data_IF_552408967399
#
_entry.id   IF_552408967399
#
_cell.length_a   1.000
_cell.length_b   1.000
_cell.length_c   1.000
_cell.angle_alpha   90.00
_cell.angle_beta   90.00
_cell.angle_gamma   90.00
#
_symmetry.space_group_name_H-M   'P 1'
#
loop_
_entity.id
_entity.type
_entity.pdbx_description
1 polymer ?
#
# COMPACT_ATOMS: atom_id res chain seq x y z
N UNK A 1 6.34 -23.74 -19.99
CA UNK A 1 6.52 -22.36 -20.56
C UNK A 1 6.90 -21.54 -19.85
N UNK A 2 8.42 -21.08 -19.91
CA UNK A 2 8.67 -19.97 -18.38
C UNK A 2 8.23 -18.73 -19.26
N UNK A 3 7.66 -17.63 -18.02
CA UNK A 3 7.31 -16.55 -17.78
C UNK A 3 8.16 -15.78 -17.33
N UNK A 4 8.27 -15.19 -18.00
CA UNK A 4 9.32 -13.96 -17.84
C UNK A 4 9.01 -12.63 -16.73
N UNK A 5 9.07 -12.24 -15.85
CA UNK A 5 8.19 -11.16 -14.70
C UNK A 5 9.38 -10.11 -14.99
N UNK A 6 8.93 -8.94 -15.49
CA UNK A 6 9.66 -7.79 -15.78
C UNK A 6 9.05 -6.44 -15.32
N UNK A 7 9.85 -6.27 -14.12
CA UNK A 7 9.27 -5.20 -13.11
C UNK A 7 10.03 -3.97 -13.61
N UNK A 8 8.74 -3.44 -13.66
CA UNK A 8 8.89 -1.67 -14.79
C UNK A 8 8.42 -0.58 -13.26
N UNK A 9 9.12 0.76 -13.34
CA UNK A 9 9.23 1.15 -12.78
C UNK A 9 7.37 2.46 -12.89
N UNK A 10 6.68 2.93 -12.36
CA UNK A 10 5.60 3.43 -12.20
C UNK A 10 5.75 5.14 -13.05
N UNK A 11 5.12 5.57 -13.44
CA UNK A 11 5.26 7.48 -14.04
C UNK A 11 6.09 8.31 -12.74
N UNK A 12 6.59 9.23 -13.10
CA UNK A 12 7.20 9.75 -11.78
C UNK A 12 6.34 10.80 -10.86
N UNK A 13 5.34 11.13 -11.57
CA UNK A 13 3.97 12.13 -10.88
C UNK A 13 3.54 11.21 -9.81
N UNK A 14 3.25 9.43 -10.47
CA UNK A 14 2.42 8.91 -9.60
C UNK A 14 3.53 8.31 -8.43
N UNK A 15 4.79 8.10 -8.44
CA UNK A 15 5.38 7.65 -7.86
C UNK A 15 5.62 8.59 -6.61
N UNK A 16 5.51 10.58 -6.97
CA UNK A 16 5.44 11.42 -6.03
C UNK A 16 4.53 11.36 -4.88
N UNK A 17 2.96 11.27 -5.92
CA UNK A 17 1.86 10.79 -5.16
C UNK A 17 1.79 10.18 -4.06
N UNK A 18 2.45 8.84 -4.56
CA UNK A 18 2.63 7.63 -3.56
C UNK A 18 3.26 7.79 -2.54
N UNK A 19 4.31 8.50 -2.48
CA UNK A 19 5.43 9.25 -1.58
C UNK A 19 5.27 9.81 -0.29
N UNK A 20 4.09 10.66 -1.07
CA UNK A 20 3.53 11.88 0.07
C UNK A 20 2.77 11.15 0.56
N UNK A 21 1.61 10.59 0.03
CA UNK A 21 0.35 10.14 0.33
C UNK A 21 0.98 8.70 1.75
N UNK A 22 2.01 8.34 1.51
CA UNK A 22 2.38 6.83 2.56
C UNK A 22 3.06 8.23 3.55
N UNK A 23 3.74 8.99 3.92
CA UNK A 23 3.96 10.00 4.71
C UNK A 23 2.99 10.76 5.32
N UNK A 24 1.95 10.77 4.51
CA UNK A 24 0.93 11.52 5.16
C UNK A 24 0.09 10.22 6.08
N UNK A 25 0.16 8.86 5.38
CA UNK A 25 -0.59 8.29 6.43
C UNK A 25 0.30 7.47 7.58
N UNK A 26 1.66 7.62 7.33
CA UNK A 26 2.62 6.99 8.11
C UNK A 26 2.35 7.72 9.21
N UNK A 27 2.51 9.34 9.13
CA UNK A 27 2.24 10.40 10.50
C UNK A 27 0.82 10.27 10.86
N UNK A 28 -0.35 9.92 9.95
CA UNK A 28 -1.42 9.47 10.89
C UNK A 28 -1.72 8.33 11.52
N UNK A 29 -0.89 7.45 11.22
CA UNK A 29 -0.72 6.04 12.08
C UNK A 29 -0.02 6.11 13.15
N UNK A 30 0.96 7.07 13.24
CA UNK A 30 2.02 7.38 14.46
C UNK A 30 1.23 8.12 15.80
N UNK A 31 0.18 9.41 14.60
CA UNK A 31 -0.16 10.17 15.50
C UNK A 31 -1.48 9.38 16.29
N UNK A 32 -2.42 8.14 16.06
CA UNK A 32 -3.50 7.32 16.08
C UNK A 32 -2.58 5.91 17.35
N UNK A 33 -1.43 5.78 16.74
CA UNK A 33 -0.86 5.16 18.23
C UNK A 33 -0.22 5.98 19.28
N UNK A 34 0.36 7.29 19.67
CA UNK A 34 0.45 7.98 20.38
C UNK A 34 -1.00 8.54 21.30
N UNK A 35 -2.12 8.55 20.51
CA UNK A 35 -3.29 8.45 21.25
C UNK A 35 -3.79 7.28 21.79
N UNK A 36 -3.55 6.07 21.41
CA UNK A 36 -3.65 4.88 21.68
C UNK A 36 -2.76 5.07 23.21
N UNK A 37 -1.45 5.52 22.86
CA UNK A 37 -0.59 4.83 24.54
C UNK A 37 -1.06 6.44 25.18
N UNK A 38 -1.28 7.06 25.19
CA UNK A 38 -2.12 8.66 26.13
C UNK A 38 -3.93 7.65 26.89
N UNK A 39 -4.50 6.83 25.75
CA UNK A 39 -5.54 6.16 26.68
C UNK A 39 -5.05 4.94 27.71
N UNK A 40 -3.74 4.49 27.35
CA UNK A 40 -3.62 3.16 27.82
C UNK A 40 -3.10 3.77 28.85
N UNK A 41 -2.25 4.59 29.38
CA UNK A 41 -1.86 5.36 30.40
C UNK A 41 -2.80 5.85 30.89
N UNK A 42 -3.57 6.55 30.64
CA UNK A 42 -4.42 7.20 31.43
C UNK A 42 -5.44 6.35 32.58
N UNK A 43 -5.55 7.10 33.92
CA UNK A 43 -6.38 5.99 34.91
C UNK A 43 -7.93 6.74 34.42
N UNK A 44 -8.87 5.52 33.89
CA UNK A 44 -10.17 5.73 33.61
C UNK A 44 -10.85 6.00 34.88
N UNK A 45 -11.99 6.59 35.03
CA UNK A 45 -13.04 7.19 36.23
C UNK A 45 -13.42 5.73 36.24
N UNK A 46 -13.66 5.15 37.87
CA UNK A 46 -14.75 4.23 38.22
C UNK A 46 -14.03 2.78 37.67
N UNK A 47 -12.87 2.66 37.32
CA UNK A 47 -12.62 1.45 36.94
C UNK A 47 -12.92 1.14 35.50
N UNK A 48 -13.61 1.74 34.76
CA UNK A 48 -14.59 1.53 33.12
C UNK A 48 -13.12 1.89 32.23
N UNK A 49 -12.23 1.43 32.09
CA UNK A 49 -11.19 1.03 31.47
C UNK A 49 -11.78 0.44 30.00
N UNK A 50 -11.53 0.67 28.76
CA UNK A 50 -12.43 0.19 27.53
C UNK A 50 -11.71 -0.63 26.81
N UNK A 51 -10.84 -1.74 27.53
CA UNK A 51 -10.33 -2.61 26.69
C UNK A 51 -10.75 -3.58 25.66
N UNK A 52 -11.96 -3.53 25.15
CA UNK A 52 -12.54 -3.98 23.74
C UNK A 52 -12.23 -2.85 22.82
N UNK A 53 -12.61 -1.62 23.13
CA UNK A 53 -13.08 -0.62 22.01
C UNK A 53 -11.33 -0.33 22.05
N UNK A 54 -10.56 0.12 22.71
CA UNK A 54 -9.13 -0.25 23.00
C UNK A 54 -7.98 -1.30 22.18
N UNK A 55 -8.08 -2.60 22.66
CA UNK A 55 -8.06 -3.38 21.23
C UNK A 55 -8.60 -3.12 19.92
N UNK A 56 -9.70 -2.95 20.13
CA UNK A 56 -10.02 -3.24 18.33
C UNK A 56 -9.63 -1.64 17.52
N UNK A 57 -9.07 -0.18 17.95
CA UNK A 57 -8.49 0.78 17.54
C UNK A 57 -7.13 0.05 17.19
N UNK A 58 -6.43 -0.48 18.31
CA UNK A 58 -4.97 -0.69 17.94
C UNK A 58 -5.00 -1.75 16.90
N UNK A 59 -5.89 -2.57 16.53
CA UNK A 59 -5.76 -3.86 15.77
C UNK A 59 -6.17 -3.23 14.08
N UNK A 60 -6.90 -1.79 14.44
CA UNK A 60 -7.31 -1.55 12.99
C UNK A 60 -6.24 -0.36 12.68
N UNK A 61 -5.12 0.16 13.53
CA UNK A 61 -3.89 0.69 13.43
C UNK A 61 -3.39 0.29 12.83
N UNK A 62 -2.86 -0.79 13.11
CA UNK A 62 -2.20 -1.91 13.14
C UNK A 62 -2.34 -2.76 11.61
N UNK A 63 -3.13 -2.82 11.42
CA UNK A 63 -3.66 -3.57 10.00
C UNK A 63 -3.70 -2.59 8.91
N UNK A 64 -3.51 -1.37 9.07
CA UNK A 64 -2.97 -0.57 7.90
C UNK A 64 -1.76 -0.54 7.59
N UNK A 65 -0.06 -1.14 8.73
CA UNK A 65 0.78 -0.93 8.30
C UNK A 65 0.78 -1.65 6.88
N UNK A 66 0.62 -3.17 6.85
CA UNK A 66 0.74 -4.26 5.87
C UNK A 66 0.18 -3.08 4.62
N UNK A 67 -1.06 -2.74 4.94
CA UNK A 67 -1.61 -2.46 3.67
C UNK A 67 -1.05 -0.92 2.86
N UNK A 68 -0.34 -0.42 3.53
CA UNK A 68 0.50 0.92 3.78
C UNK A 68 1.67 0.35 2.84
N UNK A 69 2.41 -1.17 2.96
CA UNK A 69 3.36 -1.58 2.31
C UNK A 69 3.23 -2.34 0.98
N UNK A 70 1.65 -2.55 1.41
CA UNK A 70 0.90 -2.89 -0.20
C UNK A 70 1.14 -1.89 -0.97
N UNK A 71 0.46 -0.83 -0.87
CA UNK A 71 0.15 0.03 -1.49
C UNK A 71 1.48 0.57 -2.35
N UNK A 72 2.55 1.44 -1.40
CA UNK A 72 3.82 2.11 -2.03
C UNK A 72 4.72 0.70 -2.42
N UNK A 73 4.51 -0.32 -2.72
CA UNK A 73 4.83 -1.24 -3.82
C UNK A 73 4.00 -0.92 -5.12
N UNK A 74 2.80 -1.33 -4.95
CA UNK A 74 2.18 -1.31 -6.26
C UNK A 74 2.05 0.55 -6.69
N UNK A 75 2.07 1.48 -5.83
CA UNK A 75 2.59 2.98 -6.28
C UNK A 75 4.18 3.18 -6.68
N UNK A 76 4.92 2.16 -6.53
CA UNK A 76 6.19 2.37 -7.28
C UNK A 76 6.27 1.89 -8.11
N UNK A 77 6.03 0.38 -8.16
CA UNK A 77 5.93 -0.68 -9.60
C UNK A 77 4.95 -0.31 -10.25
N UNK A 78 4.49 -0.47 -11.36
CA UNK A 78 3.52 -0.82 -12.65
C UNK A 78 3.17 -2.16 -12.57
N UNK A 79 1.95 -2.21 -11.68
CA UNK A 79 1.18 -3.36 -10.97
C UNK A 79 0.16 -3.63 -12.22
N UNK A 80 -0.06 -3.09 -13.21
CA UNK A 80 -0.97 -3.58 -14.61
C UNK A 80 -2.60 -2.54 -13.68
N UNK A 81 -2.67 -1.89 -13.06
CA UNK A 81 -3.82 -1.04 -12.37
C UNK A 81 -3.53 -0.44 -13.29
N UNK A 82 -4.55 0.07 -14.09
CA UNK A 82 -4.50 1.18 -15.60
C UNK A 82 -4.91 2.42 -14.88
N UNK A 83 -5.52 2.72 -14.27
CA UNK A 83 -6.34 3.89 -13.20
C UNK A 83 -4.72 3.98 -12.94
N UNK A 84 -4.31 3.80 -12.03
CA UNK A 84 -2.58 3.97 -11.00
C UNK A 84 -1.67 4.16 -12.10
N UNK A 85 -1.77 3.23 -13.15
CA UNK A 85 -0.95 3.36 -13.96
C UNK A 85 -0.42 4.54 -15.22
N UNK A 86 -1.43 5.58 -15.04
CA UNK A 86 -2.21 6.39 -16.16
C UNK A 86 -1.74 5.76 -17.23
N UNK A 87 -1.86 4.89 -18.22
CA UNK A 87 -1.94 4.99 -19.05
C UNK A 87 -2.93 5.50 -20.00
N UNK A 88 -1.97 5.87 -21.25
CA UNK A 88 -2.62 6.32 -22.17
C UNK A 88 -3.65 5.37 -22.91
N UNK A 89 -5.28 5.64 -22.92
CA UNK A 89 -5.78 4.76 -24.05
C UNK A 89 -5.44 4.89 -25.21
N UNK A 90 -4.94 3.67 -25.55
CA UNK A 90 -4.71 3.11 -27.17
C UNK A 90 -3.08 3.13 -27.21
N UNK A 91 -2.32 3.29 -25.95
CA UNK A 91 -1.08 2.82 -26.34
C UNK A 91 -0.93 1.26 -26.17
N UNK A 92 0.33 1.14 -27.00
CA UNK A 92 0.72 -0.47 -26.99
C UNK A 92 1.05 -0.78 -25.41
N UNK A 93 0.61 -1.32 -24.44
CA UNK A 93 0.72 -1.54 -23.62
C UNK A 93 1.72 -2.86 -22.91
N UNK A 94 2.83 -2.60 -22.97
CA UNK A 94 3.57 -3.70 -22.43
C UNK A 94 3.09 -4.46 -21.20
N UNK A 95 3.02 -5.88 -21.32
CA UNK A 95 3.03 -6.49 -20.70
C UNK A 95 3.78 -6.78 -19.61
N UNK A 96 3.44 -6.41 -18.06
CA UNK A 96 4.44 -7.01 -17.10
C UNK A 96 4.66 -8.56 -17.13
N UNK A 97 3.88 -9.25 -17.78
CA UNK A 97 3.97 -10.95 -17.77
C UNK A 97 4.19 -11.17 -19.20
N UNK A 98 5.16 -11.55 -19.77
CA UNK A 98 5.34 -12.03 -21.18
C UNK A 98 5.22 -13.39 -21.50
N UNK A 99 4.63 -13.78 -22.04
CA UNK A 99 4.53 -15.19 -22.55
C UNK A 99 5.93 -15.38 -23.41
N UNK A 100 6.74 -16.31 -22.98
CA UNK A 100 7.93 -16.21 -24.08
C UNK A 100 7.35 -17.38 -24.83
N UNK A 101 6.61 -17.34 -26.41
CA UNK A 101 6.02 -18.15 -27.19
C UNK A 101 7.24 -18.06 -27.74
N UNK A 102 8.09 -19.59 -27.89
CA UNK A 102 9.34 -19.99 -28.61
C UNK A 102 8.45 -20.38 -30.01
N UNK A 103 8.91 -19.43 -30.48
CA UNK A 103 9.20 -19.50 -32.19
C UNK A 103 9.87 -20.63 -32.55
N UNK A 104 9.63 -21.37 -32.58
CA UNK A 104 9.91 -22.45 -33.57
C UNK A 104 9.84 -21.99 -35.06
N UNK A 105 10.39 -21.31 -35.87
CA UNK A 105 10.45 -21.05 -36.87
C UNK A 105 11.38 -22.33 -37.82
N UNK A 106 10.50 -22.59 -38.61
CA UNK A 106 11.42 -23.63 -39.90
C UNK A 106 11.34 -22.57 -41.09
#
# INVERSE_FOLDING_TARGET
MPCSFRARVNQLWSIWYTIVMVLLQTYLIYLGFERYRLYSEMKWPHGAYPSLWLSVYVVLYSSCIPGLLLFMAFGIFKSGNVAGDNDRLGARIDRVIEITRNSYRK
#
